data_IF_141919865352
#
_entry.id   IF_141919865352
#
_cell.length_a   1.000
_cell.length_b   1.000
_cell.length_c   1.000
_cell.angle_alpha   90.00
_cell.angle_beta   90.00
_cell.angle_gamma   90.00
#
_symmetry.space_group_name_H-M   'P 1'
#
loop_
_entity.id
_entity.type
_entity.pdbx_description
1 polymer ?
#
# COMPACT_ATOMS: atom_id res chain seq x y z
N UNK A 1 -11.94 7.29 -11.60
CA UNK A 1 -10.50 6.80 -10.49
C UNK A 1 -10.47 5.23 -10.52
N UNK A 2 -9.96 4.05 -11.27
CA UNK A 2 -10.29 2.91 -10.73
C UNK A 2 -8.48 2.61 -9.96
N UNK A 3 -8.39 1.23 -9.18
CA UNK A 3 -7.35 0.87 -8.40
C UNK A 3 -7.60 -0.85 -8.48
N UNK A 4 -6.98 -1.66 -8.43
CA UNK A 4 -6.62 -2.86 -7.92
C UNK A 4 -5.30 -3.19 -7.29
N UNK A 5 -5.30 -3.75 -6.19
CA UNK A 5 -4.00 -4.40 -5.24
C UNK A 5 -3.78 -5.67 -6.37
N UNK A 6 -2.62 -5.55 -6.88
CA UNK A 6 -2.57 -6.72 -7.87
C UNK A 6 -1.60 -8.49 -7.07
N UNK A 7 -1.00 -7.54 -5.68
CA UNK A 7 -0.79 -8.31 -4.42
C UNK A 7 -0.52 -7.90 -3.97
N UNK A 8 -0.56 -8.36 -2.41
CA UNK A 8 -0.54 -7.73 -1.09
C UNK A 8 0.18 -8.74 0.06
N UNK A 9 1.16 -8.12 0.55
CA UNK A 9 1.87 -9.26 1.38
C UNK A 9 3.45 -9.50 1.38
N UNK A 10 4.33 -10.13 2.32
CA UNK A 10 5.94 -10.61 2.24
C UNK A 10 6.41 -11.04 1.06
N UNK A 11 5.62 -11.62 0.34
CA UNK A 11 5.89 -12.30 -0.98
C UNK A 11 6.06 -11.68 -1.76
N UNK A 12 4.96 -10.01 -2.37
CA UNK A 12 5.27 -8.82 -3.07
C UNK A 12 4.25 -8.27 -2.98
N UNK A 13 4.37 -6.54 -3.57
CA UNK A 13 3.18 -5.80 -2.67
C UNK A 13 3.43 -4.85 -4.21
N UNK A 14 2.36 -5.12 -5.31
CA UNK A 14 1.92 -4.07 -6.20
C UNK A 14 0.37 -3.91 -6.02
N UNK A 15 0.31 -2.26 -6.59
CA UNK A 15 -1.10 -2.03 -6.57
C UNK A 15 -1.11 -0.63 -7.86
N UNK A 16 -2.01 -1.21 -8.84
CA UNK A 16 -2.52 -0.42 -9.67
C UNK A 16 -3.34 0.90 -9.54
N UNK A 17 -3.26 1.63 -10.14
CA UNK A 17 -4.29 3.05 -9.90
C UNK A 17 -4.53 3.58 -11.60
N UNK A 18 -5.38 3.82 -11.87
CA UNK A 18 -5.53 4.67 -13.23
C UNK A 18 -6.97 5.72 -12.60
N UNK A 19 -6.66 6.35 -13.70
CA UNK A 19 -7.72 7.83 -14.12
C UNK A 19 -7.76 7.91 -15.55
N UNK A 20 -8.70 9.15 -16.38
CA UNK A 20 -8.91 8.88 -17.99
C UNK A 20 -7.39 9.05 -18.74
N UNK A 21 -6.41 10.03 -17.98
CA UNK A 21 -5.12 10.05 -18.18
C UNK A 21 -3.74 9.73 -17.95
N UNK A 22 -3.85 9.10 -16.64
CA UNK A 22 -2.50 8.38 -16.29
C UNK A 22 -3.36 7.28 -15.35
N UNK A 23 -2.06 6.37 -15.71
CA UNK A 23 -1.77 4.73 -15.50
C UNK A 23 -0.13 4.77 -14.25
N UNK A 24 -0.65 4.71 -13.06
CA UNK A 24 0.90 4.43 -12.53
C UNK A 24 0.55 3.14 -11.43
N UNK A 25 2.04 2.01 -10.95
CA UNK A 25 2.07 1.47 -10.38
C UNK A 25 2.69 2.05 -8.73
N UNK A 26 2.00 1.57 -7.48
CA UNK A 26 2.94 1.16 -5.83
C UNK A 26 3.65 0.22 -6.03
N UNK A 27 4.49 0.27 -6.17
CA UNK A 27 5.77 -1.10 -5.81
C UNK A 27 5.65 -1.96 -7.34
N UNK A 28 6.72 -2.51 -7.20
CA UNK A 28 6.46 -4.18 -8.07
C UNK A 28 7.50 -5.02 -7.42
N UNK A 29 6.35 -5.44 -6.48
CA UNK A 29 6.88 -7.11 -4.98
C UNK A 29 7.12 -7.95 -5.69
N UNK A 30 6.40 -8.12 -6.81
CA UNK A 30 6.31 -9.38 -7.29
C UNK A 30 6.82 -9.54 -8.82
N UNK A 31 7.27 -10.53 -9.53
CA UNK A 31 7.95 -10.71 -10.89
C UNK A 31 7.46 -9.87 -11.48
N UNK A 32 8.53 -9.70 -12.49
CA UNK A 32 8.12 -8.28 -13.35
C UNK A 32 6.98 -9.34 -14.74
N UNK A 33 7.25 -10.63 -14.80
CA UNK A 33 6.44 -11.73 -15.11
C UNK A 33 4.72 -11.67 -14.87
N UNK A 34 4.72 -11.97 -13.45
CA UNK A 34 3.21 -11.99 -12.48
C UNK A 34 2.99 -10.15 -12.82
N UNK A 35 3.18 -9.23 -13.09
CA UNK A 35 2.86 -7.98 -12.50
C UNK A 35 2.37 -7.59 -14.19
N UNK A 36 2.88 -8.08 -15.11
CA UNK A 36 2.73 -7.87 -16.58
C UNK A 36 1.59 -8.20 -16.82
N UNK A 37 1.49 -9.71 -16.74
CA UNK A 37 0.26 -10.72 -16.68
C UNK A 37 -1.12 -10.14 -15.67
N UNK A 38 -1.29 -9.71 -15.01
CA UNK A 38 -2.02 -9.10 -13.96
C UNK A 38 -2.83 -7.92 -14.59
N UNK A 39 -1.86 -6.93 -15.27
CA UNK A 39 -1.58 -5.95 -16.24
C UNK A 39 -3.03 -6.23 -17.44
N UNK A 40 -2.54 -7.27 -18.04
CA UNK A 40 -3.13 -7.82 -19.13
C UNK A 40 -4.14 -8.28 -18.98
N UNK A 41 -4.64 -8.95 -17.91
CA UNK A 41 -5.87 -8.91 -17.63
C UNK A 41 -6.83 -7.96 -17.59
N UNK A 42 -6.50 -6.90 -16.61
CA UNK A 42 -7.13 -5.64 -16.98
C UNK A 42 -7.33 -5.06 -18.68
N UNK A 43 -6.67 -5.38 -19.45
CA UNK A 43 -6.62 -4.75 -20.93
C UNK A 43 -5.61 -3.76 -21.12
N UNK A 44 -4.52 -3.61 -19.67
CA UNK A 44 -3.56 -2.92 -19.85
C UNK A 44 -2.09 -2.91 -19.81
N UNK A 45 -1.56 -2.38 -21.17
CA UNK A 45 -0.19 -3.07 -21.48
C UNK A 45 0.91 -1.77 -20.75
N UNK A 46 2.22 -2.98 -20.53
CA UNK A 46 3.06 -2.12 -19.14
C UNK A 46 3.76 -0.73 -19.72
N UNK A 47 4.02 -0.70 -21.24
CA UNK A 47 4.20 0.13 -21.71
C UNK A 47 3.39 1.62 -21.76
N UNK A 48 2.23 1.45 -21.42
CA UNK A 48 1.33 2.78 -21.21
C UNK A 48 1.14 3.27 -19.52
N UNK A 49 2.05 2.44 -19.01
CA UNK A 49 2.22 3.12 -17.97
C UNK A 49 3.09 4.42 -17.71
N UNK A 50 2.55 5.63 -16.98
CA UNK A 50 2.97 6.66 -16.75
C UNK A 50 4.22 7.00 -15.83
N UNK A 51 4.22 6.24 -14.58
CA UNK A 51 5.03 5.92 -13.45
C UNK A 51 4.90 4.48 -12.63
N UNK A 52 5.84 4.28 -11.71
CA UNK A 52 6.04 3.80 -10.83
C UNK A 52 6.23 4.48 -9.54
N UNK A 53 5.75 4.29 -8.23
CA UNK A 53 5.89 4.95 -7.37
C UNK A 53 6.40 3.70 -6.32
N UNK A 54 7.76 4.22 -5.38
CA UNK A 54 8.31 2.94 -4.51
C UNK A 54 8.20 3.62 -3.30
N UNK A 55 7.49 2.65 -2.00
CA UNK A 55 7.09 2.83 -0.83
C UNK A 55 8.61 2.83 -0.22
N UNK A 56 9.57 1.64 -0.56
CA UNK A 56 10.68 1.48 0.31
C UNK A 56 11.46 0.65 -0.60
N UNK A 57 12.39 0.15 0.11
CA UNK A 57 13.35 -0.79 -0.82
C UNK A 57 13.31 -2.24 -0.23
N UNK A 58 12.33 -2.90 0.52
CA UNK A 58 12.29 -4.47 0.38
C UNK A 58 11.82 -4.86 -0.23
N UNK A 59 12.74 -6.30 -0.60
CA UNK A 59 12.63 -6.92 -1.34
C UNK A 59 11.19 -7.37 -2.00
N UNK A 60 10.26 -7.63 -1.09
CA UNK A 60 8.65 -7.57 -1.42
C UNK A 60 8.20 -6.12 -2.11
N UNK A 61 8.96 -5.42 -2.36
CA UNK A 61 8.48 -3.99 -2.97
C UNK A 61 9.13 -4.06 -4.20
N UNK A 62 10.53 -4.16 -4.44
CA UNK A 62 11.40 -3.92 -5.73
C UNK A 62 11.81 -5.14 -6.10
N UNK A 63 11.22 -6.47 -5.67
CA UNK A 63 11.94 -7.66 -6.94
C UNK A 63 11.80 -7.89 -8.23
N UNK A 64 10.76 -7.27 -8.62
CA UNK A 64 10.20 -7.19 -9.92
C UNK A 64 11.22 -6.09 -10.86
N UNK A 65 10.95 -4.94 -9.89
CA UNK A 65 11.47 -3.83 -10.27
C UNK A 65 12.45 -3.60 -11.61
N UNK A 66 13.87 -4.11 -11.30
CA UNK A 66 14.72 -4.26 -11.83
C UNK A 66 14.60 -4.68 -13.53
N UNK A 67 13.95 -5.60 -13.50
CA UNK A 67 13.82 -6.32 -14.77
C UNK A 67 12.74 -5.45 -15.30
N UNK A 68 11.63 -4.90 -15.16
CA UNK A 68 10.34 -4.43 -15.32
C UNK A 68 10.80 -2.82 -15.88
N UNK A 69 11.64 -2.21 -15.02
CA UNK A 69 12.37 -0.28 -15.68
C UNK A 69 13.09 -0.80 -16.83
N UNK A 70 13.61 -1.63 -16.92
CA UNK A 70 14.92 -2.13 -17.95
C UNK A 70 13.63 -2.46 -19.24
N UNK A 71 12.75 -3.24 -19.11
CA UNK A 71 12.04 -3.68 -20.34
C UNK A 71 11.27 -2.68 -20.61
N UNK A 72 10.76 -1.88 -19.91
CA UNK A 72 9.28 -0.61 -20.11
C UNK A 72 9.76 0.29 -20.33
N UNK A 73 10.79 0.94 -19.76
CA UNK A 73 11.45 2.47 -19.30
C UNK A 73 10.73 2.91 -18.62
N UNK A 74 9.54 2.83 -17.60
CA UNK A 74 8.90 3.45 -17.39
C UNK A 74 9.60 4.38 -16.04
N UNK A 75 9.19 5.44 -15.77
CA UNK A 75 10.05 6.43 -14.55
C UNK A 75 9.77 6.06 -13.38
N UNK A 76 10.48 5.87 -12.19
CA UNK A 76 10.55 5.11 -11.02
C UNK A 76 10.61 6.24 -10.10
N UNK A 77 9.55 6.79 -9.45
CA UNK A 77 9.82 7.66 -8.44
C UNK A 77 10.31 6.88 -7.03
N UNK A 78 11.18 8.03 -6.41
CA UNK A 78 12.18 7.15 -5.45
C UNK A 78 12.59 8.44 -4.64
N UNK A 79 13.16 8.09 -3.16
CA UNK A 79 13.86 8.97 -2.94
C UNK A 79 15.41 8.99 -3.07
N UNK A 80 16.33 9.82 -2.52
CA UNK A 80 17.63 10.19 -2.82
C UNK A 80 18.45 8.85 -2.10
N UNK A 81 17.67 8.21 -0.82
CA UNK A 81 18.17 7.65 0.14
C UNK A 81 18.01 5.96 -0.75
N UNK A 82 16.60 6.02 -1.07
CA UNK A 82 16.34 4.58 -1.37
C UNK A 82 17.03 4.53 -3.24
N UNK A 83 17.60 5.54 -3.94
CA UNK A 83 18.52 5.05 -5.05
C UNK A 83 19.69 5.17 -4.87
N UNK A 84 20.23 5.05 -3.65
CA UNK A 84 21.41 3.99 -3.13
C UNK A 84 21.12 2.85 -3.08
N UNK A 85 20.03 2.19 -2.82
CA UNK A 85 20.34 0.84 -2.81
C UNK A 85 19.50 -0.16 -4.46
N UNK A 86 19.16 1.08 -4.93
CA UNK A 86 18.39 1.08 -6.47
C UNK A 86 19.28 2.00 -7.29
N UNK A 87 20.80 1.39 -7.50
CA UNK A 87 21.52 2.15 -8.22
C UNK A 87 21.80 1.72 -9.79
N UNK A 88 20.74 0.87 -10.05
CA UNK A 88 20.81 0.28 -11.15
C UNK A 88 19.55 0.75 -12.08
N UNK A 89 18.74 1.45 -11.26
CA UNK A 89 17.87 2.55 -11.97
C UNK A 89 18.82 3.60 -12.96
N UNK A 90 18.16 3.36 -14.70
CA UNK A 90 18.21 4.06 -15.24
C UNK A 90 17.45 5.39 -15.85
N UNK A 91 15.85 5.36 -15.57
CA UNK A 91 14.55 6.17 -15.41
C UNK A 91 14.14 6.73 -14.09
N UNK A 92 14.50 7.49 -13.42
CA UNK A 92 14.44 7.64 -12.10
C UNK A 92 13.99 9.16 -12.05
N UNK A 93 12.99 9.28 -11.04
CA UNK A 93 12.90 10.82 -10.87
C UNK A 93 12.81 10.72 -8.91
N UNK A 94 13.66 12.33 -8.10
CA UNK A 94 13.52 12.12 -6.79
C UNK A 94 12.15 12.94 -6.41
N UNK A 95 11.60 12.17 -5.50
CA UNK A 95 10.57 12.35 -4.85
C UNK A 95 10.63 13.64 -4.52
N UNK A 96 9.17 14.51 -4.68
CA UNK A 96 9.19 15.68 -3.89
C UNK A 96 8.27 15.33 -2.89
N UNK A 97 7.53 16.12 -1.58
CA UNK A 97 6.55 15.60 -0.48
C UNK A 97 4.90 16.06 -1.34
N UNK A 98 4.97 16.90 -2.30
CA UNK A 98 4.00 16.87 -3.33
C UNK A 98 4.54 17.00 -4.64
N UNK A 99 3.87 16.27 -5.79
CA UNK A 99 3.81 16.28 -7.32
C UNK A 99 2.90 16.12 -8.03
N UNK A 100 2.63 16.30 -9.45
CA UNK A 100 1.82 15.73 -10.29
C UNK A 100 2.14 14.86 -11.26
N UNK A 101 1.45 13.87 -11.70
CA UNK A 101 1.83 12.95 -12.68
C UNK A 101 0.05 12.82 -13.27
N UNK A 102 0.13 13.69 -14.32
CA UNK A 102 -0.46 14.19 -15.58
C UNK A 102 -1.74 14.53 -14.73
N UNK A 103 -3.21 14.09 -14.72
CA UNK A 103 -4.23 14.58 -13.86
C UNK A 103 -4.22 14.02 -12.65
N UNK A 104 -3.28 13.29 -12.33
CA UNK A 104 -3.02 12.39 -10.61
C UNK A 104 -2.07 13.10 -9.76
N UNK A 105 -2.72 13.89 -8.74
CA UNK A 105 -1.76 14.54 -7.80
C UNK A 105 -1.24 13.83 -6.61
N UNK A 106 0.24 14.08 -6.21
CA UNK A 106 0.89 13.02 -5.31
C UNK A 106 0.81 13.53 -4.10
N UNK A 107 0.47 13.20 -3.03
CA UNK A 107 1.06 13.98 -1.68
C UNK A 107 1.55 12.42 -0.72
N UNK A 108 3.15 12.82 -0.70
CA UNK A 108 3.82 11.88 0.07
C UNK A 108 3.89 12.21 1.43
N UNK A 109 3.96 10.74 2.28
CA UNK A 109 3.66 10.84 3.56
C UNK A 109 4.71 9.52 3.83
N UNK A 110 5.64 9.94 4.93
CA UNK A 110 6.57 9.38 5.71
C UNK A 110 6.06 8.26 6.55
N UNK A 111 6.24 6.84 6.00
CA UNK A 111 5.96 5.93 7.40
C UNK A 111 7.28 5.97 8.14
N UNK A 112 6.79 4.73 9.47
CA UNK A 112 7.68 4.41 10.51
C UNK A 112 7.95 3.51 9.89
N UNK A 113 8.80 2.90 9.30
CA UNK A 113 9.64 1.18 8.43
C UNK A 113 10.88 1.16 9.16
N UNK A 114 11.54 0.13 9.34
CA UNK A 114 13.11 -0.71 9.45
C UNK A 114 13.71 -0.51 8.35
N UNK A 115 12.88 -0.02 7.25
CA UNK A 115 13.36 0.22 5.47
C UNK A 115 14.17 2.03 5.59
N UNK A 116 14.90 2.18 4.78
CA UNK A 116 15.66 3.83 4.62
C UNK A 116 14.12 4.32 4.01
N UNK A 117 13.90 5.58 4.73
CA UNK A 117 13.07 6.69 4.15
C UNK A 117 11.65 6.16 3.39
N UNK A 118 11.06 5.43 4.35
CA UNK A 118 9.88 4.52 3.99
C UNK A 118 8.80 5.44 3.30
N UNK A 119 8.20 5.40 3.05
CA UNK A 119 6.56 6.46 2.27
C UNK A 119 5.67 5.50 2.39
N UNK A 120 4.09 6.83 2.54
CA UNK A 120 2.75 6.26 1.92
C UNK A 120 2.48 7.20 0.61
N UNK A 121 1.30 7.18 0.50
CA UNK A 121 1.17 8.01 -0.43
C UNK A 121 -0.48 8.33 -0.30
N UNK A 122 -0.53 9.58 -0.55
CA UNK A 122 -2.87 9.71 -1.51
C UNK A 122 -2.40 10.36 -1.79
N UNK A 123 -3.32 9.68 -2.97
CA UNK A 123 -3.23 9.39 -4.69
C UNK A 123 -4.70 10.12 -5.26
N UNK A 124 -4.77 11.58 -5.61
CA UNK A 124 -6.10 12.26 -5.20
C UNK A 124 -5.66 12.67 -7.15
N UNK A 125 -7.39 12.72 -7.41
CA UNK A 125 -7.66 12.94 -9.59
C UNK A 125 -9.23 13.48 -8.71
N UNK A 126 -9.24 14.93 -8.82
CA UNK A 126 -10.07 15.72 -8.63
C UNK A 126 -11.16 15.71 -7.43
N UNK A 127 -12.15 15.12 -7.35
CA UNK A 127 -12.71 14.79 -6.14
C UNK A 127 -12.12 13.69 -5.22
N UNK A 128 -11.79 12.74 -6.23
CA UNK A 128 -11.27 11.48 -5.75
C UNK A 128 -10.11 11.27 -4.97
N UNK A 129 -9.92 10.39 -3.98
CA UNK A 129 -8.84 10.41 -3.52
C UNK A 129 -8.17 8.80 -3.02
N UNK A 130 -7.15 8.54 -2.98
CA UNK A 130 -6.85 6.82 -2.22
C UNK A 130 -5.63 7.23 -1.48
N UNK A 131 -6.10 6.85 0.28
CA UNK A 131 -4.93 6.57 0.71
C UNK A 131 -4.15 5.07 0.83
N UNK A 132 -2.75 5.06 0.56
CA UNK A 132 -1.91 3.87 0.32
C UNK A 132 -1.08 3.94 1.83
N UNK A 133 -0.96 3.01 2.80
CA UNK A 133 -0.27 3.11 3.83
C UNK A 133 -0.10 1.31 3.89
N UNK A 134 1.12 0.87 3.69
CA UNK A 134 1.69 -0.48 4.32
C UNK A 134 2.93 -0.53 4.93
N UNK A 135 3.80 -0.98 5.94
CA UNK A 135 4.43 -1.14 6.25
C UNK A 135 4.79 0.23 7.15
N UNK A 136 4.25 0.21 8.13
CA UNK A 136 4.60 1.45 9.16
C UNK A 136 4.19 0.31 10.62
N UNK A 137 5.34 0.58 11.68
CA UNK A 137 4.29 0.60 13.23
C UNK A 137 3.97 1.48 13.55
N UNK A 138 3.71 2.84 12.75
CA UNK A 138 2.35 3.77 13.34
C UNK A 138 2.74 4.96 12.45
N UNK A 139 1.30 5.26 12.38
CA UNK A 139 1.03 6.53 11.87
C UNK A 139 1.11 7.52 12.80
N UNK A 140 2.02 8.76 12.04
CA UNK A 140 2.31 10.19 12.65
C UNK A 140 1.11 11.10 12.90
N UNK A 141 0.85 11.73 14.17
CA UNK A 141 -0.40 12.52 13.75
C UNK A 141 -0.47 13.80 13.09
N UNK A 142 1.18 14.22 13.12
CA UNK A 142 0.92 15.54 11.95
C UNK A 142 -0.26 15.07 10.30
N UNK A 143 0.08 13.95 9.79
CA UNK A 143 -0.76 13.45 8.55
C UNK A 143 -2.30 13.19 9.16
N UNK A 144 -2.93 13.21 10.31
CA UNK A 144 -4.24 12.61 10.64
C UNK A 144 -5.35 13.66 9.61
N UNK A 145 -5.03 14.91 10.02
CA UNK A 145 -6.09 15.89 9.21
C UNK A 145 -5.84 15.62 7.81
N UNK A 146 -5.03 15.30 6.77
CA UNK A 146 -4.94 15.41 5.38
C UNK A 146 -5.52 13.84 5.12
N UNK A 147 -5.14 12.87 6.22
CA UNK A 147 -5.63 11.61 5.80
C UNK A 147 -7.09 11.29 5.78
N UNK A 148 -7.70 12.03 6.46
CA UNK A 148 -9.74 11.96 7.00
C UNK A 148 -10.31 12.51 5.63
N UNK A 149 -11.07 11.41 5.41
CA UNK A 149 -12.42 11.29 4.76
C UNK A 149 -12.03 11.25 3.14
N UNK A 150 -11.49 10.09 3.00
CA UNK A 150 -10.63 9.99 1.79
C UNK A 150 -12.01 8.71 1.07
N UNK A 151 -11.70 9.16 -0.23
CA UNK A 151 -12.45 7.97 -0.80
C UNK A 151 -12.47 6.36 -0.73
N UNK A 152 -11.23 6.11 0.00
CA UNK A 152 -10.64 4.82 -0.28
C UNK A 152 -9.22 4.84 0.40
N UNK A 153 -9.20 3.76 1.24
CA UNK A 153 -7.79 3.10 2.15
C UNK A 153 -7.73 1.75 2.01
N UNK A 154 -6.27 1.94 1.31
CA UNK A 154 -5.34 0.73 1.38
C UNK A 154 -4.61 0.47 2.89
N UNK A 155 -4.70 -0.21 3.96
CA UNK A 155 -4.35 0.17 5.22
C UNK A 155 -3.40 -0.94 5.60
N UNK A 156 -2.60 -1.31 5.80
CA UNK A 156 -1.88 -2.46 6.95
C UNK A 156 -2.43 -2.92 7.48
N UNK A 157 -3.02 -4.34 7.40
CA UNK A 157 -3.91 -4.79 8.88
C UNK A 157 -2.53 -6.40 8.57
N UNK A 158 -1.31 -5.94 9.64
CA UNK A 158 -0.46 -7.33 9.51
C UNK A 158 -0.82 -8.22 10.19
N UNK A 159 -0.82 -8.16 11.54
CA UNK A 159 -0.87 -9.21 12.34
C UNK A 159 -1.64 -9.23 13.28
N UNK A 160 -2.35 -10.54 14.08
CA UNK A 160 -3.11 -10.30 15.41
C UNK A 160 -2.35 -10.26 16.62
N UNK A 161 -2.51 -9.60 17.48
CA UNK A 161 -1.61 -9.67 18.14
C UNK A 161 -1.52 -10.99 19.00
N UNK A 162 -2.39 -11.24 19.69
CA UNK A 162 -2.23 -13.12 20.19
C UNK A 162 -1.40 -13.72 19.28
N UNK A 163 -1.90 -14.11 18.20
CA UNK A 163 -1.07 -15.18 17.58
C UNK A 163 0.51 -15.07 17.09
N UNK A 164 0.74 -13.68 17.06
CA UNK A 164 2.17 -12.77 16.87
C UNK A 164 2.89 -13.67 18.37
N UNK A 165 2.38 -13.17 19.41
CA UNK A 165 2.58 -12.88 20.69
C UNK A 165 2.97 -14.66 21.23
N UNK A 166 1.81 -15.22 20.55
CA UNK A 166 2.26 -16.85 20.67
C UNK A 166 2.71 -17.55 19.70
N UNK A 167 2.95 -17.00 18.36
CA UNK A 167 3.33 -17.61 17.21
C UNK A 167 4.56 -18.19 17.21
N UNK A 168 4.94 -18.83 16.24
CA UNK A 168 6.23 -19.63 16.16
C UNK A 168 7.78 -18.48 15.83
N UNK A 169 7.49 -17.42 15.47
CA UNK A 169 8.71 -16.63 14.98
C UNK A 169 9.77 -16.29 15.93
N UNK A 170 10.92 -16.19 15.93
CA UNK A 170 11.85 -15.68 17.24
C UNK A 170 11.40 -14.74 17.63
N UNK A 171 11.93 -14.04 19.15
CA UNK A 171 11.40 -13.26 20.06
C UNK A 171 12.08 -12.18 19.27
N UNK A 172 13.33 -11.96 19.08
CA UNK A 172 13.72 -10.68 18.36
C UNK A 172 12.54 -10.27 17.33
N UNK A 173 12.21 -11.17 16.31
CA UNK A 173 11.40 -10.89 14.80
C UNK A 173 10.14 -10.26 15.49
N UNK A 174 9.72 -11.01 16.38
CA UNK A 174 8.28 -10.41 17.35
C UNK A 174 8.42 -9.40 17.77
N UNK A 175 9.39 -8.89 18.78
CA UNK A 175 9.65 -7.49 18.96
C UNK A 175 9.79 -6.79 18.23
N UNK A 176 10.52 -6.78 16.48
CA UNK A 176 10.71 -6.01 15.43
C UNK A 176 9.49 -5.41 14.62
N UNK A 177 8.47 -6.75 14.53
CA UNK A 177 7.27 -6.61 14.01
C UNK A 177 6.46 -5.66 15.07
N UNK A 178 6.44 -6.20 16.14
CA UNK A 178 5.56 -5.35 17.43
C UNK A 178 6.29 -3.29 17.52
N UNK A 179 7.46 -3.73 17.14
CA UNK A 179 7.99 -1.85 17.22
C UNK A 179 7.15 -0.90 16.38
N UNK A 180 7.48 0.21 16.83
CA UNK A 180 7.51 1.57 16.12
C UNK A 180 7.74 1.60 14.51
N UNK A 181 8.59 0.54 14.08
CA UNK A 181 9.53 0.66 12.95
C UNK A 181 8.98 -0.96 12.36
N UNK A 182 8.29 -1.36 13.27
CA UNK A 182 7.46 -2.86 12.54
C UNK A 182 6.45 -2.75 11.36
N UNK A 183 5.42 -3.40 11.85
CA UNK A 183 3.86 -3.01 11.08
C UNK A 183 2.54 -2.34 12.26
N UNK A 184 1.97 -2.72 11.37
CA UNK A 184 0.12 -2.07 11.98
C UNK A 184 -0.04 -3.63 12.45
N UNK A 185 -0.52 -3.68 13.78
CA UNK A 185 -1.62 -4.65 14.16
C UNK A 185 -3.05 -4.33 13.52
N UNK A 186 -3.74 -5.74 13.13
CA UNK A 186 -5.24 -5.55 13.09
C UNK A 186 -6.40 -4.10 13.89
N UNK A 187 -5.58 -4.42 15.60
CA UNK A 187 -5.93 -3.54 16.32
C UNK A 187 -6.12 -2.02 16.25
N UNK A 188 -4.71 -1.63 15.47
CA UNK A 188 -3.98 -0.40 15.47
C UNK A 188 -4.72 0.07 14.29
N UNK A 189 -4.46 -1.23 13.15
CA UNK A 189 -5.09 -0.40 11.21
C UNK A 189 -7.09 -0.43 11.59
N UNK A 190 -7.69 -0.79 12.84
CA UNK A 190 -8.99 -0.66 12.71
C UNK A 190 -8.65 0.83 13.23
N UNK A 191 -8.03 1.46 14.36
CA UNK A 191 -7.90 2.25 15.53
C UNK A 191 -7.58 3.48 14.30
N UNK A 192 -7.01 3.51 13.52
CA UNK A 192 -6.23 4.72 12.56
C UNK A 192 -7.84 5.17 11.52
N UNK A 193 -8.45 3.69 10.94
CA UNK A 193 -9.32 4.01 10.11
C UNK A 193 -10.59 4.16 10.53
N UNK A 194 -10.86 3.95 12.02
CA UNK A 194 -11.92 4.57 12.33
C UNK A 194 -12.08 6.10 12.80
N UNK A 195 -10.83 6.49 12.81
CA UNK A 195 -10.64 8.03 13.23
C UNK A 195 -10.31 8.59 11.48
N UNK A 196 -10.27 8.17 10.55
CA UNK A 196 -10.21 8.98 9.46
C UNK A 196 -10.92 9.01 8.43
N UNK A 197 -11.97 7.51 8.96
CA UNK A 197 -13.35 7.32 7.91
C UNK A 197 -14.11 8.23 7.91
N UNK A 198 -14.81 8.69 6.67
CA UNK A 198 -16.05 10.03 6.76
C UNK A 198 -17.15 9.90 5.70
N UNK A 199 -17.82 10.64 5.82
CA UNK A 199 -18.76 10.50 4.55
C UNK A 199 -18.31 10.33 3.00
N UNK A 200 -17.27 10.65 2.50
CA UNK A 200 -16.77 10.52 1.52
C UNK A 200 -15.97 9.20 1.01
N UNK A 201 -15.93 8.47 2.34
CA UNK A 201 -15.42 6.98 2.59
C UNK A 201 -16.30 5.66 1.81
N UNK A 202 -15.97 4.99 0.66
CA UNK A 202 -16.71 4.08 -0.06
C UNK A 202 -15.97 2.68 0.20
N UNK A 203 -14.69 2.74 0.34
CA UNK A 203 -14.27 1.58 0.52
C UNK A 203 -12.94 1.58 1.57
N UNK A 204 -12.64 0.59 1.91
CA UNK A 204 -11.39 -0.19 2.37
C UNK A 204 -10.85 -1.63 2.13
N UNK A 205 -9.58 -1.09 2.19
CA UNK A 205 -8.61 -2.63 1.39
C UNK A 205 -7.98 -2.64 2.62
N UNK A 206 -8.48 -3.89 3.31
CA UNK A 206 -7.20 -4.51 4.45
C UNK A 206 -6.06 -4.99 3.59
N UNK A 207 -4.58 -4.45 3.80
CA UNK A 207 -3.46 -4.88 2.79
C UNK A 207 -2.05 -5.40 4.01
N UNK A 208 -1.55 -6.07 3.09
CA UNK A 208 -0.23 -6.48 3.91
C UNK A 208 -0.39 -7.32 5.15
N UNK A 209 -1.77 -8.58 5.45
CA UNK A 209 -2.20 -9.38 6.34
C UNK A 209 -0.44 -10.37 5.96
N UNK A 210 0.18 -10.62 7.08
CA UNK A 210 0.74 -11.95 7.72
C UNK A 210 0.14 -13.38 7.46
N UNK A 211 0.62 -14.17 6.61
CA UNK A 211 0.04 -15.42 6.53
C UNK A 211 0.63 -16.58 7.72
N UNK A 212 1.56 -15.88 8.29
CA UNK A 212 1.93 -16.61 9.87
C UNK A 212 1.03 -16.34 11.27
N UNK A 213 0.74 -14.89 11.19
CA UNK A 213 0.26 -14.37 12.49
C UNK A 213 -1.06 -13.51 12.01
N UNK A 214 -1.43 -13.88 10.96
CA UNK A 214 -2.84 -13.64 11.36
C UNK A 214 -4.05 -14.05 9.85
N UNK A 215 -5.60 -14.20 9.64
CA UNK A 215 -6.59 -14.43 9.32
C UNK A 215 -7.12 -13.35 8.68
N UNK A 216 -7.81 -13.80 6.90
CA UNK A 216 -8.67 -13.15 6.76
C UNK A 216 -9.87 -12.44 7.85
N UNK A 217 -10.22 -13.43 7.96
CA UNK A 217 -11.21 -13.21 9.28
C UNK A 217 -11.13 -12.33 10.69
N UNK A 218 -9.52 -13.08 11.30
CA UNK A 218 -9.45 -12.22 12.56
C UNK A 218 -9.07 -10.65 11.89
N UNK A 219 -8.58 -9.77 10.91
CA UNK A 219 -8.66 -8.94 10.43
C UNK A 219 -9.93 -8.39 9.88
N UNK A 220 -10.87 -8.83 9.38
CA UNK A 220 -11.91 -8.24 8.97
C UNK A 220 -13.07 -8.19 10.63
N UNK A 221 -12.96 -9.26 11.17
CA UNK A 221 -14.11 -8.81 12.45
C UNK A 221 -13.12 -7.68 13.62
N UNK A 222 -11.91 -7.57 13.64
CA UNK A 222 -11.13 -6.65 14.38
C UNK A 222 -11.57 -5.13 13.38
N UNK A 223 -11.97 -5.03 12.72
CA UNK A 223 -12.26 -3.85 12.30
C UNK A 223 -13.58 -3.08 11.95
N UNK A 224 -14.22 -4.78 11.61
CA UNK A 224 -16.13 -4.52 11.94
C UNK A 224 -16.77 -4.03 13.51
N UNK A 225 -15.71 -4.49 14.35
CA UNK A 225 -16.29 -4.61 15.68
C UNK A 225 -15.76 -3.02 16.05
N UNK A 226 -14.99 -2.60 15.57
CA UNK A 226 -14.52 -1.23 15.54
C UNK A 226 -15.24 -0.20 15.24
N UNK A 227 -15.88 -0.42 14.22
CA UNK A 227 -16.37 0.65 13.37
C UNK A 227 -17.84 0.63 13.92
N UNK A 228 -18.28 -0.33 14.41
CA UNK A 228 -19.70 -0.70 14.77
C UNK A 228 -19.55 -0.09 16.40
N UNK A 229 -18.68 -0.23 17.36
CA UNK A 229 -18.83 0.55 18.70
C UNK A 229 -18.42 2.00 17.99
N UNK A 230 -17.99 2.56 17.08
CA UNK A 230 -17.91 3.94 16.82
C UNK A 230 -19.47 4.19 16.26
N UNK A 231 -20.31 3.12 15.47
CA UNK A 231 -21.24 3.76 15.03
C UNK A 231 -20.91 3.91 13.55
N UNK A 232 -19.73 3.60 12.74
CA UNK A 232 -19.55 3.59 11.58
C UNK A 232 -19.83 2.71 10.77
N UNK A 233 -20.24 2.78 9.40
CA UNK A 233 -21.03 1.70 8.27
C UNK A 233 -20.39 2.25 7.06
N UNK A 234 -19.46 0.69 7.01
CA UNK A 234 -18.87 1.04 5.55
C UNK A 234 -19.57 -0.58 4.89
N UNK A 235 -19.99 -0.34 3.65
CA UNK A 235 -20.31 -1.51 3.10
C UNK A 235 -19.28 -2.34 2.64
N UNK A 236 -18.40 -1.81 2.04
CA UNK A 236 -17.24 -2.29 0.53
C UNK A 236 -15.96 -2.59 1.54
N UNK A 237 -15.88 -3.79 2.55
CA UNK A 237 -14.66 -3.96 2.95
C UNK A 237 -14.02 -5.24 2.27
N UNK A 238 -12.39 -5.10 1.60
CA UNK A 238 -12.05 -6.04 1.13
C UNK A 238 -10.51 -6.45 1.55
N UNK A 239 -10.44 -8.05 1.73
CA UNK A 239 -8.85 -8.52 1.97
C UNK A 239 -8.14 -8.45 0.83
N UNK A 240 -7.10 -7.48 0.87
CA UNK A 240 -5.82 -7.86 -0.06
C UNK A 240 -5.20 -8.96 -0.19
N UNK A 241 -5.05 -9.72 -0.99
CA UNK A 241 -4.62 -11.31 -0.99
C UNK A 241 -2.83 -11.55 -1.23
N UNK A 242 -2.32 -12.34 -0.88
CA UNK A 242 -1.05 -12.53 -1.01
C UNK A 242 -0.68 -12.57 -2.44
N UNK A 243 -1.37 -13.32 -3.24
CA UNK A 243 -0.78 -14.04 -4.80
C UNK A 243 -2.26 -14.03 -5.80
N UNK A 244 -3.43 -12.88 -5.10
CA UNK A 244 -4.51 -12.61 -6.10
C UNK A 244 -4.83 -11.38 -6.18
N UNK A 245 -5.13 -11.19 -6.88
CA UNK A 245 -5.60 -8.84 -7.37
C UNK A 245 -6.90 -9.26 -7.03
N UNK A 246 -7.61 -8.18 -6.92
CA UNK A 246 -8.51 -7.39 -6.09
C UNK A 246 -9.44 -7.04 -7.44
N UNK A 247 -10.64 -7.65 -7.73
CA UNK A 247 -11.11 -6.52 -8.72
C UNK A 247 -10.55 -5.33 -9.26
N UNK A 248 -11.06 -4.64 -10.35
CA UNK A 248 -11.00 -3.15 -10.69
C UNK A 248 -11.97 -2.46 -9.96
N UNK A 249 -11.34 -1.89 -9.16
CA UNK A 249 -12.54 -1.05 -8.01
C UNK A 249 -12.24 0.37 -8.88
N UNK A 250 -14.03 1.00 -9.17
CA UNK A 250 -14.01 1.75 -9.37
C UNK A 250 -14.96 2.90 -8.18
N UNK A 251 -13.69 4.38 -7.93
CA UNK A 251 -14.22 5.29 -7.13
C UNK A 251 -14.65 6.45 -7.36
#
# INVERSE_FOLDING_TARGET
>A
MKISVLSSGSKGNTTYIETDNAKILIDIGNTSKYVKEKLEEFGVKPESLDAILITHTHIDHVKGLKIFEKKYNIPVYITDIMHRSLDYLENYKILSDDFDIKDIHITVIKTSHDAPDSRGYIVSNNDKSIVYITDTGYINEKYFEILKNRNLYIMESNHDVEMLSNGKYPFQLRQRILSDKGHLSNYDSSKYLSSFIGDKTKYILLAHLSEENNTEELAYETLISRLNKNNIHINNIIIAKQNKETDLISI
#
